data_IF_418229629224
#
_entry.id   IF_418229629224
#
_cell.length_a   1.000
_cell.length_b   1.000
_cell.length_c   1.000
_cell.angle_alpha   90.00
_cell.angle_beta   90.00
_cell.angle_gamma   90.00
#
_symmetry.space_group_name_H-M   'P 1'
#
loop_
_entity.id
_entity.type
_entity.pdbx_description
1 polymer ?
#
# COMPACT_ATOMS: atom_id res chain seq x y z
N UNK A 1 -0.05 -7.46 19.41
CA UNK A 1 -0.36 -6.73 18.61
C UNK A 1 -0.97 -7.80 17.57
N UNK A 2 -1.97 -7.21 16.95
CA UNK A 2 -3.25 -8.37 15.45
C UNK A 2 -2.54 -8.58 14.81
N UNK A 3 -2.14 -9.61 13.91
CA UNK A 3 -1.53 -9.54 12.89
C UNK A 3 -2.40 -9.78 11.72
N UNK A 4 -2.25 -8.50 10.66
CA UNK A 4 -2.57 -8.41 9.66
C UNK A 4 -3.24 -9.25 8.33
N UNK A 5 -3.87 -10.10 8.10
CA UNK A 5 -3.66 -10.96 6.67
C UNK A 5 -4.06 -10.20 5.53
N UNK A 6 -3.16 -10.39 4.01
CA UNK A 6 -3.11 -10.13 3.11
C UNK A 6 -3.85 -10.58 1.79
N UNK A 7 -4.92 -10.69 1.58
CA UNK A 7 -4.99 -11.25 0.35
C UNK A 7 -5.22 -10.69 -0.70
N UNK A 8 -5.09 -11.67 -2.10
CA UNK A 8 -5.07 -10.85 -3.63
C UNK A 8 -6.68 -10.67 -3.92
N UNK A 9 -7.53 -10.43 -3.16
CA UNK A 9 -8.99 -10.63 -3.18
C UNK A 9 -9.53 -10.29 -5.06
N UNK A 10 -8.97 -10.00 -5.71
CA UNK A 10 -9.24 -9.57 -6.89
C UNK A 10 -8.12 -9.62 -7.68
N UNK A 11 -7.61 -10.07 -8.50
CA UNK A 11 -6.42 -9.55 -9.81
C UNK A 11 -7.22 -9.78 -11.79
N UNK A 12 -7.44 -8.29 -11.64
CA UNK A 12 -8.10 -8.29 -13.20
C UNK A 12 -6.59 -8.19 -14.50
N UNK A 13 -6.11 -8.93 -15.48
CA UNK A 13 -5.56 -8.89 -16.42
C UNK A 13 -3.79 -9.88 -16.02
N UNK A 14 -3.83 -10.85 -15.15
CA UNK A 14 -3.12 -11.40 -14.84
C UNK A 14 -3.08 -12.33 -15.75
N UNK A 15 -2.55 -12.39 -16.63
CA UNK A 15 -3.24 -13.85 -17.68
C UNK A 15 -2.15 -14.41 -18.11
N UNK A 16 -0.97 -14.28 -17.65
CA UNK A 16 0.21 -15.04 -17.51
C UNK A 16 0.79 -15.98 -15.87
N UNK A 17 1.02 -17.38 -16.29
CA UNK A 17 1.08 -17.88 -14.88
C UNK A 17 2.30 -17.40 -14.01
N UNK A 18 3.16 -16.58 -14.60
CA UNK A 18 4.35 -15.74 -14.29
C UNK A 18 3.91 -14.79 -13.65
N UNK A 19 2.78 -14.03 -13.88
CA UNK A 19 1.92 -12.62 -13.39
C UNK A 19 1.17 -12.96 -11.93
N UNK A 20 0.94 -14.12 -12.31
CA UNK A 20 0.15 -14.32 -10.95
C UNK A 20 1.05 -15.18 -9.60
N UNK A 21 2.19 -15.41 -10.00
CA UNK A 21 3.12 -16.40 -9.14
C UNK A 21 3.97 -14.94 -8.74
N UNK A 22 4.32 -13.87 -9.18
CA UNK A 22 4.76 -12.90 -8.76
C UNK A 22 3.79 -11.68 -7.87
N UNK A 23 2.48 -12.00 -8.26
CA UNK A 23 1.70 -11.29 -7.54
C UNK A 23 1.69 -11.86 -6.07
N UNK A 24 1.58 -13.30 -5.95
CA UNK A 24 1.59 -14.18 -4.79
C UNK A 24 2.87 -13.89 -3.93
N UNK A 25 3.98 -13.72 -4.56
CA UNK A 25 5.10 -12.93 -4.18
C UNK A 25 4.89 -11.86 -3.16
N UNK A 26 4.18 -11.03 -3.92
CA UNK A 26 4.28 -9.47 -3.44
C UNK A 26 3.31 -9.52 -3.03
N UNK A 27 1.88 -10.03 -2.64
CA UNK A 27 1.16 -10.36 -1.44
C UNK A 27 1.86 -10.77 -0.38
N UNK A 28 3.09 -11.89 -0.14
CA UNK A 28 3.79 -12.18 0.46
C UNK A 28 4.90 -11.18 1.48
N UNK A 29 5.17 -10.86 0.33
CA UNK A 29 6.20 -9.10 1.03
C UNK A 29 5.32 -8.47 2.14
N UNK A 30 3.97 -7.90 1.12
CA UNK A 30 3.40 -7.10 1.70
C UNK A 30 2.77 -7.62 3.32
N UNK A 31 2.69 -8.91 3.05
CA UNK A 31 2.31 -9.21 5.04
C UNK A 31 3.25 -9.15 5.88
N UNK A 32 4.54 -9.63 4.95
CA UNK A 32 6.03 -9.58 6.00
C UNK A 32 6.05 -8.47 6.63
N UNK A 33 6.25 -7.34 5.56
CA UNK A 33 6.21 -5.98 6.10
C UNK A 33 5.08 -5.59 6.83
N UNK A 34 3.78 -5.63 6.72
CA UNK A 34 3.07 -4.88 7.60
C UNK A 34 2.78 -5.38 8.92
N UNK A 35 3.18 -6.80 9.24
CA UNK A 35 3.54 -7.63 10.42
C UNK A 35 4.56 -6.76 11.21
N UNK A 36 5.97 -6.43 10.43
CA UNK A 36 6.98 -6.29 11.09
C UNK A 36 7.26 -5.41 12.09
N UNK A 37 7.85 -5.76 13.34
CA UNK A 37 8.01 -4.72 14.30
C UNK A 37 8.47 -3.45 14.02
N UNK A 38 9.48 -3.36 13.18
CA UNK A 38 10.43 -2.45 12.89
C UNK A 38 9.61 -1.53 11.77
N UNK A 39 8.88 -2.01 10.76
CA UNK A 39 7.95 -1.34 10.01
C UNK A 39 7.20 -0.59 10.80
N UNK A 40 6.34 -1.34 11.93
CA UNK A 40 5.03 -0.50 12.52
C UNK A 40 5.70 0.73 13.88
N UNK A 41 7.15 0.36 14.36
CA UNK A 41 8.13 1.57 15.34
C UNK A 41 8.27 2.35 13.86
N UNK A 42 8.50 2.25 12.86
CA UNK A 42 8.77 3.74 11.83
C UNK A 42 7.65 4.54 11.75
N UNK A 43 7.09 3.84 11.17
CA UNK A 43 5.09 4.49 11.27
C UNK A 43 4.95 5.24 12.52
N UNK A 44 5.06 4.71 14.20
CA UNK A 44 5.23 5.57 15.38
C UNK A 44 5.71 6.37 15.53
N UNK A 45 7.07 6.80 15.09
CA UNK A 45 7.59 7.38 15.07
C UNK A 45 8.17 9.09 13.88
N UNK A 46 7.13 8.13 12.83
CA UNK A 46 7.87 9.50 11.57
C UNK A 46 7.16 10.29 12.10
N UNK A 47 7.24 11.36 11.38
CA UNK A 47 7.21 13.14 11.19
C UNK A 47 6.44 13.23 9.39
N UNK A 48 4.81 12.82 9.56
CA UNK A 48 4.72 13.18 8.77
C UNK A 48 3.97 14.64 8.51
N UNK A 49 4.33 15.03 7.60
CA UNK A 49 4.06 15.98 7.03
C UNK A 49 2.31 16.86 6.24
N UNK A 50 2.15 15.72 6.05
CA UNK A 50 0.45 15.20 5.49
C UNK A 50 -0.29 14.39 6.19
N UNK A 51 -1.25 14.91 6.74
CA UNK A 51 -2.05 13.71 7.45
C UNK A 51 -3.18 13.53 7.46
N UNK A 52 -3.80 13.90 6.16
CA UNK A 52 -4.75 14.24 5.65
C UNK A 52 -5.43 12.39 5.71
N UNK A 53 -6.76 12.36 5.98
CA UNK A 53 -7.60 11.39 5.85
C UNK A 53 -9.06 11.40 5.51
N UNK A 54 -9.50 11.03 4.42
CA UNK A 54 -10.90 10.53 3.92
C UNK A 54 -11.93 9.98 4.43
N UNK A 55 -13.04 10.09 4.98
CA UNK A 55 -13.77 8.94 5.77
C UNK A 55 -15.10 8.55 4.08
N UNK A 56 -15.50 7.85 4.79
CA UNK A 56 -16.43 7.49 3.89
C UNK A 56 -17.54 7.93 3.41
N UNK A 57 -18.00 9.23 3.73
CA UNK A 57 -18.59 10.26 3.98
C UNK A 57 -18.18 11.45 2.94
N UNK A 58 -16.46 11.31 2.41
CA UNK A 58 -16.13 12.51 1.93
C UNK A 58 -15.66 13.29 2.86
N UNK A 59 -15.25 13.37 3.97
CA UNK A 59 -15.26 14.44 5.15
C UNK A 59 -13.75 14.26 4.78
N UNK A 60 -12.76 15.02 4.85
CA UNK A 60 -11.46 15.08 5.01
C UNK A 60 -10.96 15.99 6.48
N UNK A 61 -10.27 14.93 7.61
CA UNK A 61 -9.65 15.42 8.91
C UNK A 61 -8.33 15.21 8.65
N UNK A 62 -7.49 15.85 9.48
CA UNK A 62 -5.83 15.84 9.88
C UNK A 62 -5.89 15.02 10.83
N UNK A 63 -5.04 13.81 10.63
CA UNK A 63 -4.65 13.02 12.09
C UNK A 63 -3.06 13.30 12.68
N UNK A 64 -3.81 14.17 13.78
CA UNK A 64 -2.13 14.43 14.95
C UNK A 64 -1.96 13.46 15.44
N UNK A 65 -2.17 12.13 15.19
CA UNK A 65 -1.54 10.99 16.34
C UNK A 65 -0.91 10.00 15.41
N UNK A 66 -0.03 9.36 15.40
CA UNK A 66 0.66 8.63 14.73
C UNK A 66 0.04 6.95 15.09
N UNK A 67 -0.49 6.99 16.60
CA UNK A 67 -0.76 5.78 16.75
C UNK A 67 -2.26 5.70 16.09
N UNK A 68 -3.28 6.42 16.43
CA UNK A 68 -4.30 6.53 15.26
C UNK A 68 -4.03 6.30 13.95
N UNK A 69 -3.17 6.64 13.02
CA UNK A 69 -2.50 5.92 11.81
C UNK A 69 -2.47 4.73 11.39
N UNK A 70 -1.46 3.99 12.93
CA UNK A 70 -1.12 2.52 12.38
C UNK A 70 -2.35 2.21 12.81
N UNK A 71 -2.93 2.45 13.46
CA UNK A 71 -4.52 1.66 13.98
C UNK A 71 -5.43 1.70 12.91
N UNK A 72 -5.23 2.95 12.14
CA UNK A 72 -6.36 2.79 10.61
C UNK A 72 -5.63 1.69 9.46
N UNK A 73 -4.11 1.45 9.44
CA UNK A 73 -3.34 1.05 8.85
C UNK A 73 -3.57 -0.37 9.20
N UNK A 74 -3.57 -0.70 10.64
CA UNK A 74 -3.64 -2.30 10.81
C UNK A 74 -5.30 -2.88 10.72
N UNK A 75 -6.00 -1.72 10.91
CA UNK A 75 -7.86 -2.24 10.79
C UNK A 75 -8.08 -2.98 9.50
N UNK A 76 -7.46 -2.59 8.72
CA UNK A 76 -7.71 -2.85 6.96
C UNK A 76 -9.36 -2.11 6.54
N UNK A 77 -10.25 -1.56 7.56
CA UNK A 77 -11.20 -1.02 6.87
C UNK A 77 -10.90 0.04 5.55
N UNK A 78 -11.48 -0.80 4.18
CA UNK A 78 -11.30 0.36 3.02
C UNK A 78 -12.19 1.38 3.08
N UNK A 79 -12.51 2.29 2.71
CA UNK A 79 -13.18 3.69 2.44
C UNK A 79 -14.32 3.37 1.54
N UNK A 80 -14.33 2.40 0.83
CA UNK A 80 -15.45 2.75 -0.15
C UNK A 80 -16.52 1.38 -0.43
N UNK A 81 -15.49 0.02 0.72
CA UNK A 81 -16.41 -1.15 0.44
C UNK A 81 -17.55 -1.58 0.96
N UNK A 82 -17.68 -0.33 2.10
CA UNK A 82 -18.44 -1.09 3.21
C UNK A 82 -18.21 -2.00 4.44
N UNK A 83 -17.34 -2.85 4.08
CA UNK A 83 -16.73 -3.53 5.14
C UNK A 83 -16.28 -3.07 6.40
N UNK A 84 -16.16 -3.94 7.60
CA UNK A 84 -15.67 -3.63 8.63
C UNK A 84 -14.46 -3.56 9.02
N UNK A 85 -13.85 -3.35 10.00
CA UNK A 85 -12.32 -3.66 10.38
C UNK A 85 -12.44 -5.04 10.66
N UNK A 86 -11.92 -6.00 9.86
CA UNK A 86 -11.31 -7.29 10.06
C UNK A 86 -10.18 -7.62 9.96
N UNK A 87 -9.00 -6.74 9.75
CA UNK A 87 -7.65 -6.88 10.35
C UNK A 87 -7.31 -7.83 8.56
N UNK A 88 -7.63 -7.14 7.88
CA UNK A 88 -7.25 -7.86 6.63
C UNK A 88 -7.24 -6.90 5.48
N UNK A 89 -5.50 -6.88 4.51
CA UNK A 89 -5.82 -6.09 3.71
C UNK A 89 -6.15 -6.86 2.27
N UNK A 90 -7.81 -6.52 1.79
CA UNK A 90 -7.96 -7.06 0.25
C UNK A 90 -7.37 -6.13 -0.90
N UNK A 91 -6.46 -6.67 -1.50
CA UNK A 91 -5.63 -6.22 -3.02
C UNK A 91 -6.31 -6.24 -3.89
N UNK A 92 -7.31 -5.33 -4.64
CA UNK A 92 -7.74 -5.59 -5.47
C UNK A 92 -7.05 -4.43 -6.82
N UNK A 93 -6.10 -5.63 -7.80
CA UNK A 93 -5.07 -5.17 -8.65
C UNK A 93 -5.35 -5.39 -10.14
N UNK A 94 -5.19 -3.94 -10.87
CA UNK A 94 -5.58 -4.47 -12.01
C UNK A 94 -4.49 -4.13 -13.28
N UNK A 95 -4.00 -5.38 -13.53
CA UNK A 95 -2.84 -4.60 -14.63
C UNK A 95 -3.18 -4.36 -16.29
N UNK A 96 -2.80 -2.76 -16.18
CA UNK A 96 -3.51 -1.86 -17.37
C UNK A 96 -2.39 -1.32 -18.20
N UNK A 97 -2.25 -1.34 -19.62
CA UNK A 97 -1.33 -0.90 -20.67
C UNK A 97 -1.53 0.66 -20.51
N UNK A 98 -0.01 1.18 -20.47
CA UNK A 98 0.23 2.89 -20.29
C UNK A 98 1.68 2.85 -20.97
N UNK A 99 1.61 3.74 -21.58
CA UNK A 99 2.97 4.51 -21.89
C UNK A 99 3.97 5.21 -20.93
N UNK A 100 3.14 6.20 -20.01
CA UNK A 100 3.75 7.46 -19.37
C UNK A 100 4.61 6.59 -17.93
N UNK A 101 5.11 7.54 -17.35
CA UNK A 101 6.67 7.09 -16.66
C UNK A 101 5.82 6.25 -15.26
N UNK A 102 4.67 7.01 -14.47
CA UNK A 102 4.40 6.21 -13.37
C UNK A 102 4.31 5.12 -12.95
N UNK A 103 4.28 4.28 -12.37
CA UNK A 103 4.18 3.18 -12.26
C UNK A 103 2.63 2.48 -12.09
N UNK A 104 1.59 3.49 -11.35
CA UNK A 104 0.46 3.06 -11.41
C UNK A 104 -0.52 4.62 -10.26
N UNK A 105 -1.73 3.88 -10.07
CA UNK A 105 -2.19 4.88 -9.11
C UNK A 105 -3.24 4.18 -8.84
N UNK A 106 -4.29 4.31 -7.84
CA UNK A 106 -5.75 3.47 -7.54
C UNK A 106 -6.96 4.59 -7.91
N UNK A 107 -8.18 3.34 -7.84
CA UNK A 107 -8.85 4.02 -8.29
C UNK A 107 -10.07 3.35 -7.43
N UNK A 108 -10.87 3.83 -6.45
CA UNK A 108 -11.61 3.69 -5.92
C UNK A 108 -10.94 2.37 -4.69
N UNK A 109 -11.58 1.13 -4.90
CA UNK A 109 -10.62 0.45 -3.88
C UNK A 109 -9.25 -0.67 -5.02
N UNK A 110 -9.69 -0.24 -6.00
CA UNK A 110 -8.83 -0.68 -7.23
C UNK A 110 -7.66 -0.50 -7.39
N UNK A 111 -6.22 -0.84 -7.36
CA UNK A 111 -4.98 -0.86 -7.89
C UNK A 111 -4.81 -0.98 -8.99
N UNK A 112 -4.64 0.08 -9.98
CA UNK A 112 -4.36 0.17 -11.23
C UNK A 112 -2.23 -0.07 -11.44
N UNK A 113 -2.13 -0.92 -11.48
CA UNK A 113 0.15 -1.13 -12.26
C UNK A 113 -0.46 -1.23 -13.46
N UNK A 114 0.71 -1.08 -14.02
CA UNK A 114 0.89 -0.80 -15.30
C UNK A 114 2.12 -2.38 -15.42
N UNK A 115 1.19 -2.72 -16.71
CA UNK A 115 1.78 -4.38 -17.19
C UNK A 115 3.10 -4.13 -17.19
N UNK A 116 3.73 -3.19 -18.35
CA UNK A 116 5.06 -3.27 -18.19
C UNK A 116 5.96 -3.41 -17.12
N UNK A 117 5.34 -2.15 -16.00
CA UNK A 117 6.14 -1.82 -14.78
C UNK A 117 5.81 -3.15 -13.91
N UNK A 118 5.02 -3.36 -13.64
CA UNK A 118 5.23 -4.60 -12.99
C UNK A 118 5.78 -5.75 -13.30
N UNK A 119 5.92 -6.50 -14.91
CA UNK A 119 6.82 -7.42 -15.20
C UNK A 119 8.18 -7.26 -14.75
N UNK A 120 8.74 -6.07 -15.12
CA UNK A 120 9.88 -5.45 -14.79
C UNK A 120 10.71 -4.94 -13.96
N UNK A 121 10.16 -4.48 -13.07
CA UNK A 121 10.80 -3.83 -11.71
C UNK A 121 10.50 -5.20 -10.65
N UNK A 122 11.24 -5.17 -9.49
CA UNK A 122 11.09 -5.95 -8.70
C UNK A 122 10.51 -5.90 -7.41
N UNK A 123 10.19 -7.58 -6.74
CA UNK A 123 8.72 -7.81 -6.16
C UNK A 123 9.19 -6.93 -5.19
N UNK A 124 9.95 -6.33 -4.65
CA UNK A 124 10.35 -5.39 -3.36
C UNK A 124 9.68 -4.46 -3.75
N UNK A 125 9.85 -3.78 -5.11
CA UNK A 125 9.79 -2.18 -5.46
C UNK A 125 7.96 -2.08 -5.88
N UNK A 126 7.31 -3.49 -6.20
CA UNK A 126 6.45 -2.94 -6.59
C UNK A 126 5.21 -3.32 -5.28
N UNK A 127 5.68 -4.19 -4.38
CA UNK A 127 5.25 -4.11 -2.35
C UNK A 127 4.98 -3.08 -2.52
N UNK A 128 6.45 -2.16 -1.97
CA UNK A 128 5.97 -0.94 -1.66
C UNK A 128 5.57 0.41 -2.48
N UNK A 129 5.31 -0.22 -3.61
CA UNK A 129 3.83 0.49 -4.71
C UNK A 129 2.53 -0.16 -4.10
N UNK A 130 2.39 -1.00 -4.31
CA UNK A 130 0.98 -1.55 -3.39
C UNK A 130 0.48 -0.98 -2.10
N UNK A 131 1.54 -1.17 -1.39
CA UNK A 131 1.24 -0.37 -0.22
C UNK A 131 1.06 1.13 0.07
N UNK A 132 2.11 1.60 -0.99
CA UNK A 132 1.34 3.19 -1.16
C UNK A 132 0.11 3.48 -1.69
N UNK A 133 -0.47 2.66 -2.90
CA UNK A 133 -1.63 2.95 -2.89
C UNK A 133 -3.00 2.30 -2.75
N UNK A 134 -2.34 1.66 -1.41
CA UNK A 134 -3.31 0.59 -0.06
C UNK A 134 -3.57 1.57 0.58
N UNK A 135 -2.61 3.11 0.98
CA UNK A 135 -2.81 4.07 2.30
C UNK A 135 -3.90 4.80 1.55
N UNK A 136 -4.39 5.11 0.07
CA UNK A 136 -5.43 5.71 -0.57
C UNK A 136 -6.54 4.34 -0.29
N UNK A 137 -6.43 3.55 -0.64
CA UNK A 137 -7.45 2.64 -0.28
C UNK A 137 -8.31 3.09 0.86
N UNK A 138 -7.52 2.82 2.10
CA UNK A 138 -7.87 3.16 3.40
C UNK A 138 -8.70 4.72 3.69
N UNK A 139 -8.33 5.58 3.02
CA UNK A 139 -8.64 7.17 2.93
C UNK A 139 -7.40 7.71 3.07
N UNK A 140 -6.13 7.84 3.02
CA UNK A 140 -5.26 8.74 3.40
C UNK A 140 -4.80 9.35 1.97
N UNK A 141 -4.69 10.39 1.89
CA UNK A 141 -4.22 11.56 0.64
C UNK A 141 -3.32 12.20 0.68
N UNK A 142 -2.64 13.21 -0.31
CA UNK A 142 -1.80 13.57 -0.93
C UNK A 142 -2.01 14.68 -1.25
N UNK A 143 -1.40 15.99 -1.48
CA UNK A 143 -1.58 16.79 -2.80
C UNK A 143 -1.70 16.43 -3.82
N UNK A 144 -2.58 16.59 -4.71
CA UNK A 144 -2.27 16.32 -6.63
C UNK A 144 -1.20 17.06 -6.77
N UNK A 145 -0.62 17.87 -6.86
CA UNK A 145 0.94 18.90 -7.24
C UNK A 145 1.79 18.20 -6.25
N UNK A 146 3.15 18.13 -7.33
CA UNK A 146 4.32 18.48 -6.43
C UNK A 146 4.66 19.15 -5.85
N UNK A 147 4.41 19.00 -4.55
CA UNK A 147 5.15 19.93 -3.64
C UNK A 147 5.99 19.39 -2.65
N UNK A 148 6.82 20.11 -1.70
CA UNK A 148 8.11 19.73 -1.12
C UNK A 148 7.26 18.73 0.31
N UNK A 149 6.45 19.25 0.71
CA UNK A 149 5.54 18.36 1.51
C UNK A 149 4.91 17.13 0.75
N UNK A 150 4.85 16.44 -0.18
CA UNK A 150 4.21 15.38 -0.49
C UNK A 150 5.06 14.21 -0.54
N UNK A 151 5.95 14.04 -0.06
CA UNK A 151 7.47 13.10 -0.20
C UNK A 151 7.31 12.70 1.36
N UNK A 152 6.41 13.82 2.36
CA UNK A 152 6.25 13.11 3.81
C UNK A 152 4.94 12.84 4.14
N UNK A 153 3.53 13.04 3.15
CA UNK A 153 2.77 12.32 3.02
C UNK A 153 2.79 11.40 3.58
N UNK A 154 1.45 10.68 4.22
CA UNK A 154 1.49 8.74 4.86
C UNK A 154 1.55 8.17 4.04
N UNK A 155 0.62 8.12 2.58
CA UNK A 155 1.31 7.40 1.68
C UNK A 155 2.50 7.06 1.17
N UNK A 156 3.10 8.46 0.91
CA UNK A 156 4.67 8.30 0.24
C UNK A 156 5.60 7.41 1.52
N UNK A 157 5.90 8.54 2.47
CA UNK A 157 6.45 7.99 3.52
C UNK A 157 6.34 6.48 4.25
N UNK A 158 5.26 6.32 4.33
CA UNK A 158 4.85 4.37 4.62
C UNK A 158 4.97 4.00 3.48
N UNK A 159 5.08 4.44 2.15
CA UNK A 159 5.56 3.22 0.83
C UNK A 159 7.01 3.35 1.10
N UNK A 160 7.83 4.38 1.38
CA UNK A 160 9.05 4.64 1.92
C UNK A 160 9.41 3.79 2.95
N UNK A 161 9.09 3.57 4.00
CA UNK A 161 9.46 2.55 5.10
C UNK A 161 9.11 1.11 4.57
N UNK A 162 8.21 1.27 4.09
CA UNK A 162 8.07 -0.54 3.49
C UNK A 162 9.45 -1.20 2.32
N UNK A 163 9.73 0.22 2.05
CA UNK A 163 11.02 -0.13 1.01
C UNK A 163 12.42 -0.46 1.81
N UNK A 164 12.30 0.06 2.43
CA UNK A 164 13.37 0.50 3.57
C UNK A 164 13.48 -1.15 4.43
N UNK A 165 12.52 -1.60 5.12
CA UNK A 165 12.22 -2.48 5.50
C UNK A 165 12.52 -3.88 5.04
N UNK A 166 11.13 -4.25 3.89
CA UNK A 166 11.95 -4.58 2.64
C UNK A 166 13.50 -5.07 1.89
N UNK A 167 14.21 -4.16 2.07
CA UNK A 167 16.10 -4.07 1.70
C UNK A 167 17.03 -4.89 2.95
N UNK A 168 16.39 -4.59 3.89
CA UNK A 168 17.16 -4.87 5.14
C UNK A 168 16.73 -6.37 5.40
N UNK A 169 16.36 -7.14 4.69
CA UNK A 169 15.87 -8.57 4.51
C UNK A 169 15.96 -9.14 3.65
N UNK A 170 15.92 -10.87 3.88
CA UNK A 170 16.16 -11.77 2.86
C UNK A 170 14.85 -12.55 3.33
N UNK A 171 14.54 -13.30 2.05
CA UNK A 171 12.87 -13.47 2.13
C UNK A 171 13.50 -15.12 0.75
N UNK A 172 13.23 -16.13 1.62
CA UNK A 172 13.48 -17.15 1.21
C UNK A 172 12.76 -18.04 -0.17
N UNK A 173 11.66 -17.18 -0.60
CA UNK A 173 10.41 -16.97 -1.54
C UNK A 173 10.87 -16.21 -2.24
N UNK A 174 11.87 -16.01 -2.46
CA UNK A 174 12.44 -15.10 -3.77
C UNK A 174 13.46 -15.73 -4.38
N UNK A 175 14.09 -16.54 -3.88
CA UNK A 175 15.06 -17.72 -4.30
C UNK A 175 14.58 -18.86 -5.28
#
# INVERSE_FOLDING_TARGET
MKEIKVKNNRLISFSRKSDLEKAERVRKLIQEVVNDEHFRNEILNADFKDRRFVDENNNTTDINDNEIILQKIISGKEQYTGEKEDFEWDLRVTLYRSLTSEIGHRSRETIFTKKKKFRNMSERYIASHWIHEYMHVIGFTHDYKRTNIRPYSIPYLVGTIASNTLETKDYDFLT
#
